data_IF_784329700601
#
_entry.id   IF_784329700601
#
_cell.length_a   1.000
_cell.length_b   1.000
_cell.length_c   1.000
_cell.angle_alpha   90.00
_cell.angle_beta   90.00
_cell.angle_gamma   90.00
#
_symmetry.space_group_name_H-M   'P 1'
#
loop_
_entity.id
_entity.type
_entity.pdbx_description
1 polymer ?
#
# COMPACT_ATOMS: atom_id res chain seq x y z
N UNK A 1 -8.05 -37.74 8.58
CA UNK A 1 -8.02 -36.81 9.31
C UNK A 1 -8.55 -36.70 10.39
N UNK A 2 -7.78 -36.69 12.06
CA UNK A 2 -7.88 -36.52 12.93
C UNK A 2 -8.28 -34.98 13.54
N UNK A 3 -8.69 -34.98 14.78
CA UNK A 3 -9.50 -33.80 15.49
C UNK A 3 -8.36 -32.77 15.25
N UNK A 4 -7.18 -33.38 15.59
CA UNK A 4 -5.97 -32.59 16.08
C UNK A 4 -5.56 -32.41 15.04
N UNK A 5 -5.14 -32.78 13.76
CA UNK A 5 -4.57 -32.17 12.33
C UNK A 5 -5.54 -31.26 11.45
N UNK A 6 -7.01 -31.53 11.88
CA UNK A 6 -8.04 -29.88 11.17
C UNK A 6 -7.61 -28.98 12.39
N UNK A 7 -7.05 -28.73 13.49
CA UNK A 7 -6.93 -27.67 14.26
C UNK A 7 -5.18 -27.09 13.71
N UNK A 8 -4.76 -27.73 13.37
CA UNK A 8 -3.08 -27.13 12.54
C UNK A 8 -3.77 -26.29 10.99
N UNK A 9 -2.77 -25.47 11.28
CA UNK A 9 -2.70 -24.80 9.74
C UNK A 9 -1.75 -25.26 8.94
N UNK A 10 -2.23 -25.58 7.90
CA UNK A 10 -1.32 -26.37 6.85
C UNK A 10 0.09 -25.40 6.47
N UNK A 11 1.45 -26.21 6.29
CA UNK A 11 2.58 -25.52 6.13
C UNK A 11 2.30 -25.53 4.90
N UNK A 12 3.54 -24.90 4.02
CA UNK A 12 4.03 -24.40 2.72
C UNK A 12 4.43 -26.17 2.39
N UNK A 13 5.09 -26.47 2.82
CA UNK A 13 5.31 -27.72 2.58
C UNK A 13 3.53 -28.98 2.38
N UNK A 14 2.32 -28.87 2.95
CA UNK A 14 1.80 -29.24 2.92
C UNK A 14 1.00 -29.06 1.54
N UNK A 15 1.13 -28.11 0.87
CA UNK A 15 0.25 -27.52 -0.11
C UNK A 15 0.66 -27.97 -1.65
N UNK A 16 0.36 -28.19 -2.42
CA UNK A 16 0.68 -28.73 -3.85
C UNK A 16 -0.45 -27.98 -5.06
N UNK A 17 0.08 -28.26 -6.32
CA UNK A 17 -0.94 -27.60 -7.43
C UNK A 17 -1.06 -28.48 -8.45
N UNK A 18 -2.45 -28.50 -8.41
CA UNK A 18 -2.87 -30.01 -9.63
C UNK A 18 -3.53 -29.26 -10.48
N UNK A 19 -2.64 -29.46 -11.81
CA UNK A 19 -2.94 -28.78 -12.93
C UNK A 19 -3.97 -29.69 -14.01
N UNK A 20 -3.87 -31.07 -13.52
CA UNK A 20 -4.82 -32.11 -14.79
C UNK A 20 -3.81 -33.12 -15.47
N UNK A 21 -2.89 -32.56 -15.32
CA UNK A 21 -1.70 -33.29 -16.17
C UNK A 21 -0.82 -34.35 -15.85
N UNK A 22 -0.34 -35.82 -16.49
CA UNK A 22 1.00 -36.24 -16.11
C UNK A 22 1.68 -35.65 -15.97
N UNK A 23 2.67 -35.84 -15.09
CA UNK A 23 3.63 -35.48 -13.79
C UNK A 23 5.00 -35.12 -15.48
N UNK A 24 5.08 -36.06 -17.05
CA UNK A 24 5.86 -36.30 -17.66
C UNK A 24 5.79 -34.50 -18.36
N UNK A 25 4.17 -34.40 -18.94
CA UNK A 25 3.75 -32.56 -19.51
C UNK A 25 3.70 -31.99 -18.50
N UNK A 26 3.96 -31.77 -17.19
CA UNK A 26 3.88 -31.26 -16.39
C UNK A 26 5.07 -30.80 -16.38
N UNK A 27 6.22 -31.40 -16.61
CA UNK A 27 7.86 -31.26 -16.68
C UNK A 27 8.41 -30.31 -17.09
N UNK A 28 7.76 -30.66 -18.85
CA UNK A 28 7.67 -29.53 -20.15
C UNK A 28 7.28 -28.06 -19.91
N UNK A 29 6.47 -28.17 -19.20
CA UNK A 29 5.86 -26.83 -18.92
C UNK A 29 5.95 -25.83 -17.53
N UNK A 30 6.81 -26.92 -16.52
CA UNK A 30 7.04 -25.77 -15.43
C UNK A 30 8.08 -26.04 -14.76
N UNK A 31 8.79 -24.95 -14.57
CA UNK A 31 10.04 -25.12 -14.02
C UNK A 31 10.04 -24.89 -12.44
N UNK A 32 10.70 -25.67 -11.73
CA UNK A 32 11.18 -24.78 -10.37
C UNK A 32 11.36 -23.66 -10.73
N UNK A 33 10.90 -23.01 -9.47
CA UNK A 33 11.19 -21.20 -9.40
C UNK A 33 10.15 -20.69 -10.19
N UNK A 34 9.10 -21.15 -11.25
CA UNK A 34 8.40 -20.62 -11.43
C UNK A 34 7.35 -19.86 -10.78
N UNK A 35 6.82 -18.66 -10.85
CA UNK A 35 5.98 -17.96 -9.64
C UNK A 35 4.38 -18.22 -10.06
N UNK A 36 3.86 -18.76 -8.96
CA UNK A 36 2.18 -19.28 -9.18
C UNK A 36 1.47 -18.73 -8.28
N UNK A 37 0.50 -17.72 -8.71
CA UNK A 37 -0.72 -16.81 -8.27
C UNK A 37 -1.77 -17.89 -8.46
N UNK A 38 -2.72 -17.31 -7.58
CA UNK A 38 -4.12 -17.51 -7.98
C UNK A 38 -4.90 -16.54 -8.83
N UNK A 39 -5.84 -17.40 -9.27
CA UNK A 39 -6.55 -16.00 -10.18
C UNK A 39 -7.37 -15.84 -9.44
N UNK A 40 -7.92 -13.83 -9.85
CA UNK A 40 -8.87 -13.24 -9.27
C UNK A 40 -9.01 -12.43 -9.99
N UNK A 41 -10.32 -11.89 -10.88
CA UNK A 41 -10.44 -10.80 -11.41
C UNK A 41 -11.11 -9.73 -10.69
N UNK A 42 -10.88 -8.43 -11.30
CA UNK A 42 -11.47 -7.45 -10.71
C UNK A 42 -13.58 -7.68 -10.45
N UNK A 43 -13.67 -7.35 -9.39
CA UNK A 43 -14.80 -7.59 -9.35
C UNK A 43 -15.70 -6.19 -8.38
N UNK A 44 -17.00 -6.24 -8.25
CA UNK A 44 -17.56 -5.47 -7.92
C UNK A 44 -18.47 -6.18 -6.14
N UNK A 45 -18.44 -5.21 -5.00
CA UNK A 45 -19.13 -6.07 -3.71
C UNK A 45 -20.25 -4.75 -3.25
N UNK A 46 -20.98 -4.77 -3.79
CA UNK A 46 -21.86 -3.65 -3.23
C UNK A 46 -21.04 -2.43 -3.97
N UNK A 47 -20.84 -1.39 -3.18
CA UNK A 47 -19.93 -0.39 -3.25
C UNK A 47 -18.52 -0.45 -3.64
N UNK A 48 -17.90 -1.78 -3.18
CA UNK A 48 -16.59 -1.68 -2.73
C UNK A 48 -16.10 -2.83 -3.87
N UNK A 49 -14.75 -2.16 -4.18
CA UNK A 49 -13.83 -3.42 -4.98
C UNK A 49 -13.28 -4.13 -4.41
N UNK A 50 -12.83 -5.40 -4.88
CA UNK A 50 -12.21 -6.46 -4.65
C UNK A 50 -11.33 -7.32 -5.78
N UNK A 51 -10.27 -7.49 -5.47
CA UNK A 51 -9.13 -8.07 -6.47
C UNK A 51 -8.20 -8.57 -5.77
N UNK A 52 -7.30 -9.61 -6.34
CA UNK A 52 -5.88 -9.86 -6.00
C UNK A 52 -5.50 -8.95 -6.09
N UNK A 53 -4.23 -8.75 -5.22
CA UNK A 53 -2.82 -7.67 -5.33
C UNK A 53 -3.48 -5.92 -5.86
N UNK A 54 -4.63 -5.72 -5.28
CA UNK A 54 -4.53 -4.10 -4.83
C UNK A 54 -3.28 -4.13 -3.92
N UNK A 55 -2.92 -4.45 -3.20
CA UNK A 55 -1.85 -4.43 -2.95
C UNK A 55 -0.15 -4.66 -3.40
N UNK A 56 0.26 -3.93 -4.42
CA UNK A 56 0.08 -2.33 -4.50
C UNK A 56 -0.85 -1.88 -5.56
N UNK A 57 -1.05 -2.30 -6.74
CA UNK A 57 -1.56 -1.89 -7.80
C UNK A 57 -2.40 -0.77 -7.61
N UNK A 58 -3.48 -0.31 -6.33
CA UNK A 58 -3.76 0.13 -5.94
C UNK A 58 -3.17 1.77 -5.97
N UNK A 59 -2.13 1.47 -5.48
CA UNK A 59 -1.22 2.89 -4.96
C UNK A 59 -0.92 3.24 -6.16
N UNK A 60 -0.45 2.04 -7.29
CA UNK A 60 -0.03 2.42 -8.41
C UNK A 60 -1.50 3.60 -9.87
N UNK A 61 -2.55 2.81 -8.95
CA UNK A 61 -3.65 3.60 -10.05
C UNK A 61 -3.56 5.38 -8.72
N UNK A 62 -3.45 5.15 -8.16
CA UNK A 62 -3.63 6.27 -7.17
C UNK A 62 -2.01 7.39 -7.62
N UNK A 63 -1.45 6.86 -7.42
CA UNK A 63 -0.31 7.48 -8.24
C UNK A 63 -0.42 8.40 -9.60
N UNK A 64 -1.08 7.55 -10.58
CA UNK A 64 -1.16 8.03 -11.96
C UNK A 64 -2.40 9.02 -12.33
N UNK A 65 -3.62 8.80 -10.76
CA UNK A 65 -4.59 9.82 -10.99
C UNK A 65 -4.42 11.48 -10.26
N UNK A 66 -3.51 11.07 -9.11
CA UNK A 66 -2.81 11.82 -8.68
C UNK A 66 -2.16 12.97 -9.86
N UNK A 67 -0.93 12.41 -10.60
CA UNK A 67 -0.18 12.77 -11.99
C UNK A 67 -1.61 13.73 -12.94
N UNK A 68 -2.21 13.28 -12.96
CA UNK A 68 -3.13 13.83 -14.14
C UNK A 68 -4.32 14.65 -13.79
N UNK A 69 -4.42 14.66 -12.07
CA UNK A 69 -5.00 16.22 -11.41
C UNK A 69 -3.77 16.94 -11.43
N UNK A 70 -2.83 16.62 -11.06
CA UNK A 70 -1.40 17.52 -10.26
C UNK A 70 -1.46 19.42 -11.41
N UNK A 71 -1.96 19.90 -10.41
CA UNK A 71 -1.72 21.58 -10.86
C UNK A 71 -0.50 21.98 -10.98
N UNK A 72 -0.52 23.21 -10.39
CA UNK A 72 1.05 24.27 -10.36
C UNK A 72 1.80 23.60 -9.15
N UNK A 73 3.01 23.59 -9.16
CA UNK A 73 3.54 23.16 -8.20
C UNK A 73 5.09 23.71 -8.73
N UNK A 74 6.22 23.59 -7.47
CA UNK A 74 7.21 24.24 -7.50
C UNK A 74 8.11 23.84 -7.77
N UNK A 75 8.03 22.42 -6.96
CA UNK A 75 9.39 21.35 -6.62
C UNK A 75 9.23 20.17 -8.38
N UNK A 76 10.21 19.55 -8.46
CA UNK A 76 10.27 18.77 -9.66
C UNK A 76 9.47 17.15 -8.83
N UNK A 77 8.69 16.79 -9.15
CA UNK A 77 7.83 15.56 -8.90
C UNK A 77 8.22 14.03 -9.90
N UNK A 78 8.76 13.16 -8.85
CA UNK A 78 9.44 12.25 -9.80
C UNK A 78 8.43 10.72 -9.47
N UNK A 79 7.82 10.23 -10.07
CA UNK A 79 6.90 9.07 -9.73
C UNK A 79 7.27 7.81 -10.11
N UNK A 80 7.23 6.88 -8.99
CA UNK A 80 8.10 5.70 -8.97
C UNK A 80 7.28 4.64 -9.22
N UNK A 81 7.00 3.40 -9.61
CA UNK A 81 6.81 2.48 -9.71
C UNK A 81 7.61 1.23 -8.86
N UNK A 82 7.85 1.13 -7.83
CA UNK A 82 8.65 0.14 -6.91
C UNK A 82 8.72 -1.52 -7.10
N UNK A 83 9.84 -1.88 -7.61
CA UNK A 83 9.44 -3.80 -7.42
C UNK A 83 9.73 -3.89 -6.11
N UNK A 84 9.65 -5.34 -5.74
CA UNK A 84 9.84 -6.16 -5.27
C UNK A 84 9.86 -5.51 -3.24
N UNK A 85 8.64 -4.55 -2.99
CA UNK A 85 8.43 -3.83 -2.02
C UNK A 85 8.13 -4.97 -0.45
N UNK A 86 7.69 -6.41 -0.99
CA UNK A 86 7.28 -7.81 -0.29
C UNK A 86 8.14 -8.47 0.37
N UNK A 87 9.52 -8.50 -0.43
CA UNK A 87 10.56 -9.15 -0.13
C UNK A 87 11.77 -8.42 0.38
N UNK A 88 11.89 -7.32 1.09
CA UNK A 88 12.29 -6.23 1.94
C UNK A 88 12.51 -4.46 0.90
N UNK A 89 11.58 -3.94 0.59
CA UNK A 89 11.67 -2.80 -0.06
C UNK A 89 12.56 -2.40 -1.27
N UNK A 90 12.86 -3.51 -1.87
CA UNK A 90 14.26 -3.49 -2.59
C UNK A 90 14.54 -2.73 -3.73
N UNK A 91 12.94 -1.82 -4.22
CA UNK A 91 13.31 -1.24 -6.07
C UNK A 91 13.11 0.37 -5.28
N UNK A 92 12.43 0.38 -3.67
CA UNK A 92 12.25 2.12 -3.26
C UNK A 92 13.84 2.21 -2.56
N UNK A 93 14.40 0.77 -2.23
CA UNK A 93 16.26 1.58 -1.69
C UNK A 93 17.03 1.80 -2.48
N UNK A 94 16.82 1.55 -3.86
CA UNK A 94 17.70 1.37 -5.31
C UNK A 94 16.98 2.48 -5.92
N UNK A 95 16.43 3.27 -6.37
CA UNK A 95 15.14 4.50 -6.85
C UNK A 95 15.82 5.44 -5.72
N UNK A 96 15.54 5.05 -4.33
CA UNK A 96 15.59 6.74 -3.83
C UNK A 96 17.08 6.74 -3.56
N UNK A 97 17.86 6.35 -3.28
CA UNK A 97 19.37 6.72 -3.52
C UNK A 97 20.13 7.04 -4.73
N UNK A 98 19.37 6.61 -6.10
CA UNK A 98 19.51 7.51 -7.53
C UNK A 98 19.01 8.29 -7.49
N UNK A 99 17.94 8.85 -7.23
CA UNK A 99 17.01 10.08 -7.54
C UNK A 99 17.43 10.93 -6.11
N UNK A 100 17.84 10.90 -4.82
CA UNK A 100 17.86 11.73 -3.72
C UNK A 100 17.31 12.38 -3.46
N UNK A 101 15.77 12.26 -3.28
CA UNK A 101 14.88 13.52 -2.93
C UNK A 101 15.26 14.18 -2.06
N UNK A 102 14.68 15.61 -2.04
CA UNK A 102 14.41 15.94 -0.49
C UNK A 102 13.36 15.36 -0.01
N UNK A 103 12.03 15.09 -0.65
CA UNK A 103 11.30 14.82 0.22
C UNK A 103 10.50 13.34 -0.56
N UNK A 104 9.83 12.52 0.50
CA UNK A 104 9.61 11.44 0.03
C UNK A 104 7.89 11.21 0.26
N UNK A 105 7.24 10.48 -0.55
CA UNK A 105 5.94 10.30 -0.46
C UNK A 105 5.59 8.94 -0.71
N UNK A 106 5.26 8.32 -0.03
CA UNK A 106 5.01 6.97 -0.23
C UNK A 106 3.49 6.67 -0.44
N UNK A 107 2.72 5.30 -1.56
CA UNK A 107 1.53 5.10 -1.81
C UNK A 107 1.45 3.92 -1.47
N UNK A 108 0.63 3.50 -0.45
CA UNK A 108 0.35 2.19 -0.19
C UNK A 108 -0.95 1.77 0.04
N UNK A 109 -1.18 0.27 0.48
CA UNK A 109 -2.54 -0.18 1.04
C UNK A 109 -2.22 0.17 2.54
N UNK A 110 -3.11 -0.09 3.40
CA UNK A 110 -2.97 -0.57 4.72
C UNK A 110 -3.96 -0.65 5.49
N UNK A 111 -4.44 -1.48 6.84
CA UNK A 111 -5.44 -2.42 6.92
C UNK A 111 -6.34 -1.85 7.63
N UNK A 112 -7.54 -1.79 7.07
CA UNK A 112 -8.97 -1.93 7.51
C UNK A 112 -9.23 -3.05 8.02
N UNK A 113 -8.71 -2.93 9.31
CA UNK A 113 -9.84 -4.03 10.59
C UNK A 113 -10.73 -3.77 11.07
N UNK A 114 -11.99 -2.85 10.22
CA UNK A 114 -13.31 -2.58 10.71
C UNK A 114 -14.41 -3.75 10.91
N UNK A 115 -14.03 -5.10 10.70
CA UNK A 115 -14.80 -6.38 10.28
C UNK A 115 -15.69 -6.05 11.60
N UNK A 116 -16.58 -7.06 11.66
CA UNK A 116 -17.59 -7.35 13.03
C UNK A 116 -16.50 -8.09 13.92
N UNK A 117 -16.73 -7.30 15.06
CA UNK A 117 -16.02 -7.87 16.06
C UNK A 117 -14.41 -7.22 16.03
N UNK A 118 -14.32 -6.62 15.33
CA UNK A 118 -12.99 -5.71 15.30
C UNK A 118 -13.32 -4.42 16.94
N UNK A 119 -11.83 -4.58 17.83
CA UNK A 119 -12.20 -3.30 18.93
C UNK A 119 -12.16 -2.67 18.35
N UNK A 120 -12.70 -0.94 18.93
CA UNK A 120 -12.13 0.53 18.32
C UNK A 120 -10.71 0.57 18.43
N UNK A 121 -10.00 0.12 19.64
CA UNK A 121 -8.22 0.44 20.09
C UNK A 121 -7.65 -0.28 19.15
N UNK A 122 -8.16 -1.45 18.11
CA UNK A 122 -7.54 -1.94 17.41
C UNK A 122 -7.38 -2.17 15.53
N UNK A 123 -8.05 -1.18 15.47
CA UNK A 123 -8.98 -0.44 14.05
C UNK A 123 -7.67 0.15 13.68
N UNK A 124 -6.27 -0.12 12.64
CA UNK A 124 -5.85 0.84 12.05
C UNK A 124 -6.21 1.70 11.33
N UNK A 125 -7.58 1.04 9.89
CA UNK A 125 -8.27 2.12 9.28
C UNK A 125 -9.91 1.46 9.06
N UNK A 126 -10.50 2.52 8.36
CA UNK A 126 -11.47 1.86 8.39
C UNK A 126 -11.92 1.88 6.94
N UNK A 127 -12.53 1.65 6.23
CA UNK A 127 -13.15 1.50 4.87
C UNK A 127 -14.11 2.44 4.21
N UNK A 128 -14.23 3.54 3.83
CA UNK A 128 -14.92 4.78 3.28
C UNK A 128 -14.38 5.92 4.43
N UNK A 129 -13.25 5.66 5.19
CA UNK A 129 -12.81 6.87 6.12
C UNK A 129 -11.84 7.57 5.23
N UNK A 130 -11.68 7.52 3.78
CA UNK A 130 -10.91 8.26 3.24
C UNK A 130 -9.43 7.95 2.89
N UNK A 131 -8.60 8.39 2.30
CA UNK A 131 -6.95 8.51 2.59
C UNK A 131 -6.46 8.57 4.11
N UNK A 132 -5.40 7.56 3.97
CA UNK A 132 -5.33 7.40 6.01
C UNK A 132 -3.25 7.66 5.44
N UNK A 133 -3.18 8.93 6.44
CA UNK A 133 -2.22 9.25 6.62
C UNK A 133 -1.60 8.86 7.55
N UNK A 134 -0.22 8.48 7.27
CA UNK A 134 0.71 7.16 8.23
C UNK A 134 1.37 8.49 9.06
N UNK A 135 1.39 7.96 10.65
CA UNK A 135 2.08 8.94 11.37
C UNK A 135 3.43 7.80 11.64
N UNK A 136 3.26 5.94 11.97
CA UNK A 136 3.75 5.40 12.13
C UNK A 136 3.36 4.08 11.57
N UNK A 137 4.83 2.93 11.65
CA UNK A 137 4.60 1.84 11.29
C UNK A 137 5.80 1.47 11.71
N UNK A 138 6.08 -0.01 11.85
CA UNK A 138 7.05 -0.74 12.54
C UNK A 138 8.49 -0.41 11.65
N UNK A 139 8.08 -0.08 10.55
CA UNK A 139 9.90 0.56 9.63
C UNK A 139 9.88 2.42 9.73
N UNK A 140 9.05 2.92 10.29
CA UNK A 140 9.53 4.49 9.97
C UNK A 140 8.41 5.28 11.42
N UNK A 141 9.08 6.34 12.03
CA UNK A 141 8.06 7.13 12.67
C UNK A 141 8.16 8.12 11.70
N UNK A 142 6.92 8.67 11.25
CA UNK A 142 6.86 9.83 10.23
C UNK A 142 6.95 10.53 10.84
N UNK A 143 7.98 11.90 10.07
CA UNK A 143 8.18 13.37 11.27
C UNK A 143 6.76 14.16 11.46
N UNK A 144 6.28 14.65 12.47
CA UNK A 144 5.21 15.60 12.80
C UNK A 144 4.96 16.21 11.98
N UNK A 145 6.13 17.61 11.52
CA UNK A 145 5.35 18.22 10.47
C UNK A 145 5.06 17.34 9.09
N UNK A 146 5.94 16.38 8.45
CA UNK A 146 4.97 15.70 7.71
C UNK A 146 3.47 15.58 7.85
N UNK A 147 2.51 14.85 8.62
CA UNK A 147 1.76 14.62 8.97
C UNK A 147 1.02 15.64 9.47
N UNK A 148 1.20 16.77 9.89
CA UNK A 148 0.54 17.90 10.35
C UNK A 148 0.30 18.51 8.41
N UNK A 149 1.28 18.53 8.07
CA UNK A 149 0.81 19.03 6.47
C UNK A 149 0.20 18.52 5.91
N UNK A 150 0.42 16.90 5.49
CA UNK A 150 -0.79 16.06 5.06
C UNK A 150 -2.47 16.27 5.66
N UNK A 151 -2.26 16.36 7.14
CA UNK A 151 -3.84 16.56 7.37
C UNK A 151 -4.34 18.30 6.89
N UNK A 152 -3.42 19.00 7.38
CA UNK A 152 -3.92 20.76 6.80
C UNK A 152 -3.92 20.55 5.93
N UNK A 153 -3.40 20.20 4.73
CA UNK A 153 -3.68 20.36 3.05
C UNK A 153 -5.11 19.27 2.77
N UNK A 154 -4.95 17.77 3.28
CA UNK A 154 -6.66 17.45 3.71
C UNK A 154 -8.07 18.25 3.75
N UNK A 155 -7.39 18.83 5.21
CA UNK A 155 -8.55 19.85 5.54
C UNK A 155 -9.05 21.00 4.77
N UNK A 156 -7.72 21.90 4.45
CA UNK A 156 -8.07 22.48 3.43
C UNK A 156 -8.64 22.66 2.04
N UNK A 157 -8.85 21.60 1.71
CA UNK A 157 -9.44 21.22 0.55
C UNK A 157 -10.41 20.29 0.28
N UNK A 158 -11.40 20.07 1.01
CA UNK A 158 -12.30 18.84 1.91
C UNK A 158 -12.07 17.70 1.50
N UNK A 159 -10.62 17.15 1.63
CA UNK A 159 -10.94 15.80 1.34
C UNK A 159 -10.76 14.38 2.70
N UNK A 160 -11.70 13.77 2.30
CA UNK A 160 -11.94 13.13 3.57
C UNK A 160 -10.64 12.37 3.62
N UNK A 161 -10.06 11.94 5.11
CA UNK A 161 -9.01 11.67 5.23
C UNK A 161 -9.34 11.30 6.83
N UNK A 162 -7.93 10.18 7.13
CA UNK A 162 -7.87 9.26 8.87
C UNK A 162 -6.31 9.44 8.79
N UNK A 163 -6.30 9.35 10.24
CA UNK A 163 -4.73 9.15 10.97
C UNK A 163 -4.40 7.33 10.88
N UNK A 164 -3.12 7.10 10.22
CA UNK A 164 -2.90 5.57 10.07
C UNK A 164 -1.90 5.23 11.59
N UNK A 165 -1.86 4.32 12.34
CA UNK A 165 -0.99 4.06 13.04
C UNK A 165 -1.08 2.43 12.86
N UNK A 166 -0.20 1.96 12.75
CA UNK A 166 0.16 0.40 12.56
C UNK A 166 1.74 0.12 13.30
N UNK A 167 1.14 -0.85 14.09
CA UNK A 167 2.35 -1.69 14.81
C UNK A 167 2.97 -2.91 14.05
N UNK A 168 2.50 -3.23 13.24
CA UNK A 168 3.35 -4.42 12.45
C UNK A 168 3.29 -3.90 11.10
N UNK A 169 4.41 -4.67 10.39
CA UNK A 169 4.39 -4.35 8.85
C UNK A 169 4.72 -3.06 8.57
N UNK A 170 5.65 -2.51 7.08
CA UNK A 170 6.19 -1.62 6.87
C UNK A 170 6.12 -0.70 5.68
N UNK A 171 6.47 -0.29 5.04
CA UNK A 171 6.40 0.64 3.18
C UNK A 171 7.65 0.81 3.00
N UNK A 172 7.90 1.11 1.65
CA UNK A 172 8.85 2.10 1.36
C UNK A 172 8.91 3.16 2.12
N UNK A 173 8.19 4.23 2.94
CA UNK A 173 8.07 5.09 3.58
C UNK A 173 9.97 5.52 4.57
N UNK A 174 10.11 3.65 4.36
CA UNK A 174 11.26 3.28 4.72
C UNK A 174 12.56 4.08 4.33
N UNK A 175 12.72 3.25 3.19
CA UNK A 175 13.84 3.53 2.24
C UNK A 175 14.15 5.04 1.77
N UNK A 176 12.52 5.66 1.90
CA UNK A 176 12.71 6.78 1.62
C UNK A 176 13.26 8.05 2.43
N UNK A 177 12.90 7.53 3.60
CA UNK A 177 13.61 8.64 4.87
C UNK A 177 15.08 7.98 4.59
N UNK A 178 16.19 6.68 4.33
CA UNK A 178 17.12 6.72 4.08
C UNK A 178 17.62 7.27 2.94
N UNK A 179 17.36 8.04 2.50
CA UNK A 179 17.65 8.11 1.21
C UNK A 179 18.88 9.46 0.70
N UNK A 180 20.04 9.38 0.31
CA UNK A 180 20.85 10.02 0.44
C UNK A 180 21.17 10.69 1.91
N UNK A 181 21.62 11.36 2.71
CA UNK A 181 21.88 12.49 3.95
C UNK A 181 20.44 12.31 4.66
N UNK A 182 19.44 11.56 4.00
CA UNK A 182 18.09 11.39 5.11
C UNK A 182 16.87 12.68 4.29
N UNK A 183 15.87 11.58 3.94
CA UNK A 183 14.94 12.78 3.34
C UNK A 183 13.73 13.02 4.23
N UNK A 184 13.12 13.97 4.37
CA UNK A 184 11.80 14.16 4.56
C UNK A 184 10.37 12.82 3.82
N UNK A 185 10.23 11.76 4.58
CA UNK A 185 9.29 10.94 4.64
C UNK A 185 7.92 10.71 5.02
N UNK A 186 6.87 11.06 4.13
CA UNK A 186 5.77 10.32 4.98
C UNK A 186 5.00 8.76 3.79
N UNK A 187 4.11 9.01 4.48
CA UNK A 187 2.70 7.87 3.89
C UNK A 187 1.55 8.23 3.11
N UNK A 188 0.62 8.48 1.92
CA UNK A 188 -0.60 7.87 2.12
C UNK A 188 -0.78 6.78 2.10
N UNK A 189 -2.13 6.31 2.64
CA UNK A 189 -1.94 4.96 2.47
C UNK A 189 -4.10 4.64 2.11
N UNK A 190 -4.12 3.69 1.16
CA UNK A 190 -4.99 3.01 0.96
C UNK A 190 -5.80 2.02 1.90
N UNK A 191 -6.78 2.69 2.36
CA UNK A 191 -7.99 1.70 3.66
C UNK A 191 -8.21 0.38 2.48
N UNK A 192 -8.18 -1.18 2.81
CA UNK A 192 -8.58 -2.25 2.43
C UNK A 192 -8.05 -3.00 3.50
N UNK A 193 -9.48 -3.95 3.12
CA UNK A 193 -9.49 -5.05 4.04
C UNK A 193 -8.71 -6.87 3.10
N UNK A 194 -8.22 -7.94 4.22
CA UNK A 194 -8.29 -8.65 3.66
C UNK A 194 -6.92 -8.92 2.95
N UNK A 195 -5.74 -7.38 3.07
CA UNK A 195 -4.61 -7.48 2.72
C UNK A 195 -3.73 -8.89 2.74
N UNK A 196 -2.97 -9.28 1.45
CA UNK A 196 -2.36 -10.32 1.03
C UNK A 196 -3.12 -11.47 0.75
N UNK A 197 -4.31 -11.27 0.50
CA UNK A 197 -5.35 -12.12 0.26
C UNK A 197 -5.94 -12.30 -1.04
N UNK A 198 -6.52 -13.15 -1.80
CA UNK A 198 -7.28 -12.92 -3.85
C UNK A 198 -8.56 -12.64 -3.54
N UNK A 199 -8.87 -11.56 -1.77
CA UNK A 199 -9.80 -10.49 -2.10
C UNK A 199 -9.89 -9.42 -1.04
N UNK A 200 -8.57 -9.05 -1.38
CA UNK A 200 -8.69 -7.77 -1.01
C UNK A 200 -9.42 -6.68 -1.46
N UNK A 201 -10.09 -5.77 -0.69
CA UNK A 201 -10.93 -5.07 -1.24
C UNK A 201 -10.54 -3.86 -0.26
N UNK A 202 -11.15 -2.58 -1.17
CA UNK A 202 -11.05 -1.61 -0.78
C UNK A 202 -12.54 -0.32 -1.12
N UNK A 203 -12.56 0.94 -0.73
CA UNK A 203 -13.37 1.79 -1.36
C UNK A 203 -13.32 2.77 -2.61
N UNK A 204 -13.96 2.68 -3.83
CA UNK A 204 -13.08 3.63 -4.40
C UNK A 204 -13.32 5.03 -3.86
N UNK A 205 -14.24 5.10 -2.59
CA UNK A 205 -14.12 6.75 -2.75
C UNK A 205 -12.78 7.09 -1.22
N UNK A 206 -12.30 6.52 -0.89
CA UNK A 206 -10.97 6.29 -0.22
C UNK A 206 -9.60 6.33 -1.73
N UNK A 207 -9.43 5.64 -2.85
CA UNK A 207 -8.94 5.64 -3.55
C UNK A 207 -8.75 7.19 -4.27
N UNK A 208 -9.94 7.82 -4.47
CA UNK A 208 -10.09 9.35 -4.73
C UNK A 208 -9.44 10.17 -4.24
N UNK A 209 -10.22 9.74 -2.98
CA UNK A 209 -9.41 10.25 -1.63
C UNK A 209 -7.93 10.78 -1.77
N UNK A 210 -7.31 9.66 -1.83
CA UNK A 210 -5.84 9.15 -1.73
C UNK A 210 -4.84 10.05 -2.72
N UNK A 211 -5.74 9.80 -3.94
CA UNK A 211 -5.09 10.24 -5.35
C UNK A 211 -5.49 11.95 -5.08
N UNK A 212 -6.49 12.66 -4.36
CA UNK A 212 -6.55 14.25 -4.50
C UNK A 212 -5.29 14.29 -3.52
N UNK A 213 -5.65 13.45 -2.25
CA UNK A 213 -4.20 13.98 -1.14
C UNK A 213 -2.87 14.22 -1.62
N UNK A 214 -2.52 12.90 -2.60
CA UNK A 214 -1.41 13.11 -3.35
C UNK A 214 -1.08 14.00 -4.48
N UNK A 215 -1.68 14.69 -4.88
CA UNK A 215 -1.87 15.57 -5.96
C UNK A 215 -1.41 17.34 -5.18
N UNK A 216 -1.95 17.22 -4.27
CA UNK A 216 -2.79 18.08 -3.51
C UNK A 216 -1.38 18.61 -2.07
N UNK A 217 -1.04 17.41 -1.78
CA UNK A 217 1.15 17.09 -1.48
C UNK A 217 1.73 17.73 -2.15
N UNK A 218 1.98 17.12 -3.68
CA UNK A 218 2.83 17.46 -4.26
C UNK A 218 2.80 19.40 -4.82
N UNK A 219 1.62 19.94 -4.69
CA UNK A 219 1.43 21.19 -5.13
C UNK A 219 2.11 21.89 -3.99
N UNK A 220 1.92 21.31 -2.88
CA UNK A 220 2.60 22.37 -1.43
C UNK A 220 3.54 21.94 -0.72
N UNK A 221 4.39 20.93 -1.18
CA UNK A 221 5.70 20.15 -0.75
C UNK A 221 6.60 21.17 -0.28
N UNK A 222 6.93 22.21 -1.42
CA UNK A 222 7.48 23.22 -1.15
C UNK A 222 7.36 24.04 0.50
N UNK A 223 6.46 24.00 0.92
CA UNK A 223 6.30 24.87 2.47
C UNK A 223 6.26 23.76 3.55
N UNK A 224 7.35 22.31 3.02
CA UNK A 224 7.37 21.60 4.00
C UNK A 224 9.06 22.08 4.24
N UNK A 225 9.80 22.19 6.00
CA UNK A 225 10.99 22.51 6.39
C UNK A 225 12.22 21.34 5.55
N UNK A 226 12.99 22.35 5.26
CA UNK A 226 14.17 21.78 4.58
C UNK A 226 15.36 20.95 5.57
#
# INVERSE_FOLDING_TARGET
MSDEERKQLPKPDDHYIDVGLPADEVREIVRKGDPVTRERTLARLGNLITCKSLDNRAGVYVMIRALRALGQHECEVVAVATTQEEVGLRGARVAAQRIRPDIGLAIDITLANDGPGAKPHQRVTTLGGGAAIKAYDSGVIVPRAMVDHLERVADARDIPHQLEIMTRGGTDTRELQLAGDGALAGCVSIPTRYVHQVVETCDPGDLEASARLVAAFCETAQDLPR
#
